data_IF_231885511230
#
_entry.id   IF_231885511230
#
_cell.length_a   1.000
_cell.length_b   1.000
_cell.length_c   1.000
_cell.angle_alpha   90.00
_cell.angle_beta   90.00
_cell.angle_gamma   90.00
#
_symmetry.space_group_name_H-M   'P 1'
#
loop_
_entity.id
_entity.type
_entity.pdbx_description
1 polymer ?
#
# COMPACT_ATOMS: atom_id res chain seq x y z
N UNK A 1 17.39 -28.15 60.57
CA UNK A 1 17.55 -26.87 60.30
C UNK A 1 17.52 -27.38 58.67
N UNK A 2 16.39 -27.07 57.97
CA UNK A 2 16.66 -27.13 56.23
C UNK A 2 16.66 -26.03 56.05
N UNK A 3 18.13 -25.80 55.03
CA UNK A 3 18.15 -24.94 53.83
C UNK A 3 17.16 -24.71 52.66
N UNK A 4 16.00 -23.98 52.36
CA UNK A 4 15.40 -24.28 51.08
C UNK A 4 16.42 -23.01 50.08
N UNK A 5 16.13 -24.15 49.14
CA UNK A 5 17.05 -23.12 47.65
C UNK A 5 15.85 -22.91 47.15
N UNK A 6 16.01 -21.44 47.65
CA UNK A 6 14.98 -20.68 46.03
C UNK A 6 15.69 -20.57 44.44
N UNK A 7 15.35 -21.26 43.90
CA UNK A 7 15.56 -21.57 42.37
C UNK A 7 14.76 -20.13 41.66
N UNK A 8 15.97 -18.94 41.55
CA UNK A 8 15.06 -17.52 40.51
C UNK A 8 15.10 -18.31 38.49
N UNK A 9 14.25 -18.41 38.45
CA UNK A 9 14.23 -18.87 37.07
C UNK A 9 14.23 -17.95 36.39
N UNK A 10 15.37 -16.66 36.03
CA UNK A 10 15.34 -15.81 34.82
C UNK A 10 14.74 -16.03 33.84
N UNK A 11 13.49 -15.63 33.41
CA UNK A 11 13.04 -15.65 32.03
C UNK A 11 13.55 -14.76 30.93
N UNK A 12 14.16 -15.12 30.23
CA UNK A 12 15.13 -14.54 29.28
C UNK A 12 13.96 -14.77 28.18
N UNK A 13 13.29 -13.33 27.88
CA UNK A 13 12.28 -13.15 26.86
C UNK A 13 13.25 -12.95 25.52
N UNK A 14 13.60 -14.02 24.72
CA UNK A 14 14.00 -13.48 23.76
C UNK A 14 12.66 -13.28 22.87
N UNK A 15 13.01 -11.90 22.78
CA UNK A 15 12.28 -11.05 21.68
C UNK A 15 12.94 -11.40 20.63
N UNK A 16 12.12 -12.34 19.32
CA UNK A 16 12.56 -12.70 17.39
C UNK A 16 12.35 -11.13 16.82
N UNK A 17 13.21 -10.11 17.21
CA UNK A 17 13.23 -9.37 16.41
C UNK A 17 13.38 -10.24 14.89
N UNK A 18 12.25 -10.25 14.00
CA UNK A 18 11.86 -10.49 12.67
C UNK A 18 12.74 -9.35 11.91
N UNK A 19 13.72 -10.53 11.14
CA UNK A 19 14.43 -9.14 10.40
C UNK A 19 13.85 -8.70 9.11
N UNK A 20 13.58 -7.37 9.49
CA UNK A 20 12.66 -6.46 8.37
C UNK A 20 13.73 -6.75 7.17
N UNK A 21 13.20 -7.27 5.92
CA UNK A 21 13.65 -7.20 4.70
C UNK A 21 13.16 -6.06 3.75
N UNK A 22 13.71 -4.62 3.82
CA UNK A 22 13.73 -3.95 3.12
C UNK A 22 13.86 -4.30 1.46
N UNK A 23 13.14 -3.94 0.55
CA UNK A 23 13.29 -4.27 -0.87
C UNK A 23 14.79 -3.74 -1.45
N UNK A 24 15.76 -4.12 -2.08
CA UNK A 24 16.66 -4.12 -2.79
C UNK A 24 16.52 -2.45 -3.31
N UNK A 25 16.86 -1.29 -2.93
CA UNK A 25 16.54 -0.16 -3.71
C UNK A 25 17.82 -0.11 -4.76
N UNK A 26 16.30 0.20 -6.13
CA UNK A 26 16.83 0.25 -7.75
C UNK A 26 16.32 1.66 -8.32
N UNK A 27 16.45 3.04 -7.76
CA UNK A 27 15.88 4.04 -7.99
C UNK A 27 16.82 4.01 -9.50
N UNK A 28 16.33 4.87 -10.37
CA UNK A 28 16.60 5.32 -11.76
C UNK A 28 17.30 6.71 -10.84
N UNK A 29 18.48 7.11 -11.95
CA UNK A 29 19.25 7.91 -11.29
C UNK A 29 19.75 9.02 -12.75
N UNK A 30 18.98 9.44 -13.41
CA UNK A 30 19.23 10.18 -14.27
C UNK A 30 18.48 11.37 -14.08
N UNK A 31 19.12 12.82 -14.50
CA UNK A 31 18.37 13.75 -14.18
C UNK A 31 16.92 13.77 -14.46
N UNK A 32 16.69 13.44 -15.41
CA UNK A 32 14.93 13.48 -16.03
C UNK A 32 14.10 12.67 -14.69
N UNK A 33 14.70 11.26 -14.03
CA UNK A 33 14.00 10.57 -13.36
C UNK A 33 14.55 11.38 -12.08
N UNK A 34 15.07 12.04 -11.51
CA UNK A 34 15.81 12.64 -9.97
C UNK A 34 14.38 13.76 -10.20
N UNK A 35 14.20 14.49 -11.19
CA UNK A 35 13.40 15.70 -11.65
C UNK A 35 11.87 15.16 -11.21
N UNK A 36 11.41 13.95 -11.63
CA UNK A 36 9.92 13.57 -11.84
C UNK A 36 10.15 12.54 -10.17
N UNK A 37 10.95 12.11 -9.80
CA UNK A 37 10.71 11.97 -8.30
C UNK A 37 10.97 13.03 -7.31
N UNK A 38 11.53 13.97 -7.58
CA UNK A 38 10.77 15.30 -7.08
C UNK A 38 9.09 15.66 -7.15
N UNK A 39 8.82 15.53 -8.34
CA UNK A 39 7.55 15.72 -8.20
C UNK A 39 6.47 14.79 -7.98
N UNK A 40 6.89 13.74 -8.00
CA UNK A 40 6.00 12.72 -7.60
C UNK A 40 6.03 12.37 -6.15
N UNK A 41 7.00 13.10 -4.71
CA UNK A 41 7.31 13.29 -3.80
C UNK A 41 6.35 14.50 -3.15
N UNK A 42 6.37 15.56 -4.07
CA UNK A 42 5.93 16.40 -4.02
C UNK A 42 4.42 16.63 -4.03
N UNK A 43 3.94 15.83 -4.90
CA UNK A 43 2.58 15.59 -5.00
C UNK A 43 2.25 14.75 -4.07
N UNK A 44 2.84 13.66 -3.86
CA UNK A 44 2.24 12.59 -2.61
C UNK A 44 2.20 13.20 -1.21
N UNK A 45 3.11 13.91 -0.85
CA UNK A 45 3.32 14.73 0.50
C UNK A 45 1.68 15.57 0.21
N UNK A 46 1.09 16.11 -0.66
CA UNK A 46 0.06 17.46 -0.95
C UNK A 46 -1.23 16.54 -0.97
N UNK A 47 -1.30 15.64 -1.65
CA UNK A 47 -2.66 15.07 -2.13
C UNK A 47 -2.86 13.88 -0.76
N UNK A 48 -1.54 13.15 0.22
CA UNK A 48 -1.74 12.64 1.19
C UNK A 48 -2.01 13.72 2.75
N UNK A 49 -1.88 15.22 2.14
CA UNK A 49 -1.94 15.98 3.82
C UNK A 49 -0.43 15.37 4.48
N UNK A 50 0.73 14.99 3.97
CA UNK A 50 1.74 14.04 4.72
C UNK A 50 2.60 14.92 5.33
N UNK A 51 3.35 14.86 6.36
CA UNK A 51 4.25 15.68 6.68
C UNK A 51 6.12 15.38 6.05
N UNK A 52 6.53 15.77 5.82
CA UNK A 52 8.22 15.37 5.18
C UNK A 52 8.98 14.45 6.73
N UNK A 53 8.56 14.29 7.62
CA UNK A 53 8.65 13.83 8.91
C UNK A 53 8.46 11.96 8.80
N UNK A 54 7.07 12.31 8.48
CA UNK A 54 6.07 10.80 8.23
C UNK A 54 6.86 10.51 6.92
N UNK A 55 6.84 11.01 6.39
CA UNK A 55 7.30 10.43 4.73
C UNK A 55 8.58 9.75 4.91
N UNK A 56 9.86 10.17 5.53
CA UNK A 56 10.77 9.75 5.98
C UNK A 56 10.73 8.52 6.61
N UNK A 57 9.85 8.47 7.69
CA UNK A 57 10.23 7.24 8.75
C UNK A 57 9.01 5.91 7.93
N UNK A 58 8.28 6.32 6.76
CA UNK A 58 7.02 5.49 6.97
C UNK A 58 6.73 5.03 5.26
N UNK A 59 7.59 5.82 4.62
CA UNK A 59 7.64 5.53 2.72
C UNK A 59 8.80 5.58 2.73
N UNK A 60 9.00 4.38 1.64
CA UNK A 60 10.22 3.45 1.34
C UNK A 60 10.56 3.24 -0.22
N UNK A 61 10.73 4.41 -1.15
CA UNK A 61 11.02 4.11 -2.52
C UNK A 61 11.81 3.27 -2.54
N UNK A 62 12.16 1.92 -3.49
CA UNK A 62 12.99 1.18 -4.04
C UNK A 62 13.08 0.72 -5.27
N UNK A 63 12.01 1.44 -6.28
CA UNK A 63 11.97 1.33 -7.58
C UNK A 63 11.58 2.07 -8.23
N UNK A 64 11.95 2.94 -9.52
CA UNK A 64 11.71 4.37 -9.98
C UNK A 64 12.53 3.68 -11.54
N UNK A 65 10.90 4.27 -12.40
CA UNK A 65 11.99 4.29 -14.11
C UNK A 65 10.76 5.13 -15.01
N UNK A 66 11.37 5.82 -15.85
CA UNK A 66 10.70 5.98 -16.61
C UNK A 66 10.53 4.89 -18.31
N UNK A 67 9.80 4.74 -18.39
CA UNK A 67 9.08 3.93 -19.19
C UNK A 67 8.36 4.77 -20.71
N UNK A 68 8.91 4.18 -21.66
CA UNK A 68 8.18 5.01 -23.52
C UNK A 68 7.48 3.95 -23.39
N UNK A 69 6.24 4.74 -24.40
CA UNK A 69 5.32 4.17 -25.10
C UNK A 69 5.34 4.52 -26.47
N UNK A 70 4.37 3.68 -27.32
CA UNK A 70 4.37 4.70 -28.53
C UNK A 70 3.97 6.12 -28.75
N UNK A 71 2.88 6.90 -28.20
CA UNK A 71 3.05 8.00 -27.51
C UNK A 71 3.01 8.91 -26.40
N UNK A 72 4.15 8.55 -25.58
CA UNK A 72 4.88 9.01 -24.46
C UNK A 72 5.88 8.14 -23.61
N UNK A 73 6.05 9.19 -22.59
CA UNK A 73 6.71 8.06 -21.53
C UNK A 73 5.96 8.44 -20.25
N UNK A 74 5.86 7.95 -19.30
CA UNK A 74 5.72 7.60 -18.11
C UNK A 74 6.82 7.20 -16.68
N UNK A 75 6.98 8.01 -15.91
CA UNK A 75 7.38 7.89 -14.54
C UNK A 75 6.51 6.84 -13.54
N UNK A 76 7.39 5.73 -13.40
CA UNK A 76 6.67 5.05 -12.61
C UNK A 76 7.70 4.90 -10.92
N UNK A 77 6.85 4.50 -9.86
CA UNK A 77 7.70 4.50 -9.02
C UNK A 77 6.88 3.33 -7.89
N UNK A 78 7.46 2.32 -7.13
CA UNK A 78 7.14 1.22 -6.42
C UNK A 78 8.13 1.87 -4.99
N UNK A 79 7.05 1.63 -3.95
CA UNK A 79 7.25 1.76 -2.46
C UNK A 79 6.86 1.37 -1.24
N UNK A 80 7.78 1.12 -0.14
CA UNK A 80 7.04 0.36 0.96
C UNK A 80 6.33 1.04 1.76
N UNK A 81 5.11 0.97 2.52
CA UNK A 81 5.08 1.97 3.55
C UNK A 81 5.09 0.79 4.81
N UNK A 82 5.90 1.33 5.78
CA UNK A 82 5.31 0.48 7.40
C UNK A 82 4.78 1.43 8.00
N UNK A 83 3.96 0.46 8.71
CA UNK A 83 3.39 1.06 10.44
C UNK A 83 3.01 0.20 11.29
N UNK A 84 4.08 0.30 12.32
CA UNK A 84 4.45 -0.74 13.23
C UNK A 84 4.58 -2.51 12.53
N UNK A 85 4.09 -3.19 12.42
CA UNK A 85 4.22 -4.68 12.19
C UNK A 85 3.95 -4.88 10.62
N UNK A 86 3.04 -4.29 9.97
CA UNK A 86 2.67 -4.42 8.70
C UNK A 86 3.52 -3.10 7.47
N UNK A 87 3.75 -3.56 6.51
CA UNK A 87 4.57 -3.51 5.17
C UNK A 87 3.11 -3.56 4.21
N UNK A 88 3.23 -2.73 3.30
CA UNK A 88 2.55 -2.44 2.19
C UNK A 88 3.06 -2.19 0.89
N UNK A 89 3.24 -2.77 0.02
CA UNK A 89 3.85 -2.33 -1.36
C UNK A 89 3.02 -1.89 -2.22
N UNK A 90 3.47 -0.23 -2.44
CA UNK A 90 2.51 0.14 -3.60
C UNK A 90 2.99 0.65 -4.59
N UNK A 91 2.67 1.39 -5.86
CA UNK A 91 3.12 1.86 -7.02
C UNK A 91 1.92 2.93 -7.24
N UNK A 92 2.62 4.07 -7.71
CA UNK A 92 2.35 5.33 -8.45
C UNK A 92 2.73 5.21 -9.79
N UNK A 93 1.52 6.05 -10.72
CA UNK A 93 2.66 6.05 -12.16
C UNK A 93 1.53 7.59 -12.46
N UNK A 94 2.79 8.40 -13.51
CA UNK A 94 2.05 9.32 -14.03
C UNK A 94 2.03 9.55 -15.10
N UNK A 95 1.69 10.15 -16.46
CA UNK A 95 2.40 10.57 -17.88
C UNK A 95 3.42 11.56 -17.38
N UNK A 96 4.23 11.95 -17.97
CA UNK A 96 5.37 13.13 -17.80
C UNK A 96 5.66 13.49 -19.42
N UNK A 97 5.22 12.72 -20.44
CA UNK A 97 5.48 13.34 -21.33
C UNK A 97 4.77 13.12 -22.83
N UNK A 98 3.72 13.35 -23.28
CA UNK A 98 2.80 12.87 -24.39
C UNK A 98 2.61 13.74 -25.93
N UNK A 99 2.22 13.02 -26.60
CA UNK A 99 1.91 13.29 -28.46
C UNK A 99 0.42 13.00 -28.42
N UNK A 100 -0.27 12.40 -27.77
CA UNK A 100 -2.13 11.59 -27.61
C UNK A 100 -2.50 12.68 -27.68
N UNK A 101 -4.08 13.09 -28.16
CA UNK A 101 -4.98 13.76 -28.03
C UNK A 101 -6.17 13.47 -27.11
N UNK A 102 -5.63 12.03 -27.17
CA UNK A 102 -7.23 11.12 -26.26
C UNK A 102 -7.71 11.91 -25.17
N UNK A 103 -7.26 12.92 -24.81
CA UNK A 103 -7.76 13.42 -23.43
C UNK A 103 -7.64 15.23 -24.00
N UNK A 104 -8.70 15.21 -24.39
CA UNK A 104 -8.56 16.98 -25.24
C UNK A 104 -9.10 18.29 -24.38
N UNK A 105 -10.14 17.55 -23.49
CA UNK A 105 -10.24 18.70 -22.20
C UNK A 105 -9.38 19.11 -21.34
N UNK A 106 -8.25 18.31 -21.42
CA UNK A 106 -6.92 18.10 -20.48
C UNK A 106 -6.08 19.51 -21.11
N UNK A 107 -5.75 20.57 -20.64
CA UNK A 107 -4.57 21.78 -20.98
C UNK A 107 -3.65 21.12 -20.58
N UNK A 108 -2.96 20.24 -21.46
CA UNK A 108 -1.56 20.10 -21.00
C UNK A 108 -0.66 20.04 -21.96
N UNK A 109 0.57 20.49 -22.12
CA UNK A 109 1.79 20.96 -23.68
C UNK A 109 1.59 18.74 -23.81
N UNK A 110 1.86 19.07 -25.07
CA UNK A 110 1.92 18.17 -25.77
C UNK A 110 2.96 17.80 -26.98
N UNK A 111 3.72 16.99 -26.89
CA UNK A 111 5.07 16.77 -27.47
C UNK A 111 6.20 17.12 -26.93
N UNK A 112 6.15 18.00 -25.14
CA UNK A 112 7.38 17.99 -24.40
C UNK A 112 6.90 17.71 -23.26
N UNK A 113 7.93 17.51 -22.29
CA UNK A 113 7.64 17.21 -20.62
C UNK A 113 6.32 18.37 -19.95
N UNK A 114 6.25 17.40 -19.25
CA UNK A 114 5.02 18.00 -18.69
C UNK A 114 5.53 18.47 -17.50
N UNK A 115 4.90 19.90 -16.52
CA UNK A 115 5.12 20.62 -15.56
C UNK A 115 4.72 19.73 -14.16
N UNK A 116 5.00 19.34 -12.90
CA UNK A 116 3.74 19.61 -12.05
C UNK A 116 2.02 19.67 -12.12
N UNK A 117 2.34 20.81 -12.31
CA UNK A 117 0.27 21.62 -12.87
C UNK A 117 0.05 20.59 -13.80
N UNK A 118 0.44 20.64 -14.41
CA UNK A 118 -0.01 19.64 -15.64
C UNK A 118 -0.36 18.24 -14.93
N UNK A 119 0.85 17.76 -14.12
CA UNK A 119 0.89 16.49 -13.88
C UNK A 119 -0.33 15.86 -13.08
N UNK A 120 -0.46 17.28 -11.77
CA UNK A 120 -1.87 17.18 -11.33
C UNK A 120 -3.19 16.91 -11.92
N UNK A 121 -3.30 17.63 -12.85
CA UNK A 121 -4.28 17.83 -13.70
C UNK A 121 -4.70 16.31 -14.78
N UNK A 122 -3.44 15.64 -14.84
CA UNK A 122 -3.54 14.41 -15.51
C UNK A 122 -4.18 12.96 -14.50
N UNK A 123 -3.53 13.11 -13.22
CA UNK A 123 -4.00 12.74 -11.75
C UNK A 123 -5.24 12.32 -11.57
N UNK A 124 -5.49 13.86 -11.77
CA UNK A 124 -7.60 14.17 -11.24
C UNK A 124 -8.10 13.67 -12.13
N UNK A 125 -7.72 13.64 -13.36
CA UNK A 125 -8.61 13.12 -14.28
C UNK A 125 -8.44 11.74 -14.56
N UNK A 126 -7.62 10.99 -13.63
CA UNK A 126 -7.11 9.56 -13.89
C UNK A 126 -7.01 9.02 -15.47
N UNK A 127 -6.56 10.48 -16.27
CA UNK A 127 -6.30 9.96 -17.27
C UNK A 127 -4.28 9.70 -18.30
N UNK A 128 -4.82 8.71 -18.90
CA UNK A 128 -3.51 7.77 -19.36
C UNK A 128 -2.95 7.20 -18.46
N UNK A 129 -3.82 6.59 -17.62
CA UNK A 129 -3.65 5.93 -16.35
C UNK A 129 -2.75 6.42 -14.75
N UNK A 130 -2.98 7.46 -14.81
CA UNK A 130 -2.28 8.37 -13.96
C UNK A 130 -2.74 8.22 -12.68
N UNK A 131 -1.97 7.95 -11.46
CA UNK A 131 -2.75 7.68 -10.15
C UNK A 131 -1.64 7.54 -9.51
N UNK A 132 -1.70 8.35 -8.21
CA UNK A 132 -1.32 8.48 -7.00
C UNK A 132 -2.05 7.56 -5.62
N UNK A 133 -1.73 6.87 -4.73
CA UNK A 133 -2.32 5.99 -4.15
C UNK A 133 -2.28 7.08 -2.98
N UNK A 134 -3.93 7.17 -2.39
CA UNK A 134 -4.31 7.67 -1.15
C UNK A 134 -3.60 6.95 0.30
N UNK A 135 -3.48 7.69 1.38
CA UNK A 135 -2.61 6.92 2.58
C UNK A 135 -2.70 8.19 3.72
N UNK A 136 -3.70 7.38 4.54
CA UNK A 136 -3.61 8.32 5.39
C UNK A 136 -1.84 8.27 6.93
N UNK A 137 -1.66 9.88 7.14
CA UNK A 137 -0.64 9.27 8.20
C UNK A 137 -1.08 8.93 9.44
N UNK A 138 -1.22 7.63 9.72
CA UNK A 138 -1.51 6.97 11.13
C UNK A 138 -0.04 5.93 11.67
N UNK A 139 0.56 6.70 12.77
CA UNK A 139 1.64 6.24 13.72
C UNK A 139 1.36 5.06 13.77
N UNK A 140 0.38 4.32 14.05
CA UNK A 140 -0.06 2.69 15.09
C UNK A 140 -1.09 2.67 13.72
N UNK A 141 -1.29 1.09 14.29
CA UNK A 141 -2.16 0.45 14.57
C UNK A 141 -3.08 -0.02 15.30
N UNK A 142 -4.26 -0.40 15.22
CA UNK A 142 -5.24 -0.80 16.52
C UNK A 142 -4.75 -2.14 16.93
N UNK A 143 -4.25 -3.06 16.14
CA UNK A 143 -3.70 -4.09 16.79
C UNK A 143 -2.15 -4.07 16.87
N UNK A 144 -1.52 -4.74 17.99
CA UNK A 144 -0.55 -4.89 18.62
C UNK A 144 0.75 -5.64 17.52
N UNK A 145 -0.05 -6.73 16.77
CA UNK A 145 0.36 -7.87 15.76
C UNK A 145 -0.40 -8.08 15.11
N UNK A 146 0.06 -8.80 13.85
CA UNK A 146 -0.79 -9.33 13.22
C UNK A 146 -1.39 -10.30 13.65
N UNK A 147 -0.96 -11.21 14.42
CA UNK A 147 -2.22 -12.63 15.14
C UNK A 147 -3.08 -12.21 15.74
N UNK A 148 -2.93 -10.70 16.74
CA UNK A 148 -4.00 -10.19 16.86
C UNK A 148 -4.99 -9.71 15.98
N UNK A 149 -4.78 -8.66 15.31
CA UNK A 149 -5.08 -8.50 13.77
C UNK A 149 -6.14 -9.80 13.18
N UNK A 150 -5.53 -11.18 13.10
CA UNK A 150 -6.40 -12.43 12.54
C UNK A 150 -7.22 -12.74 13.91
N UNK A 151 -7.24 -12.64 14.96
CA UNK A 151 -7.98 -13.22 15.85
C UNK A 151 -9.16 -12.05 16.16
N UNK A 152 -8.97 -11.21 15.32
CA UNK A 152 -10.39 -10.09 15.80
C UNK A 152 -11.03 -10.13 14.00
N UNK A 153 -10.96 -10.63 13.40
CA UNK A 153 -11.43 -10.91 11.99
C UNK A 153 -13.00 -11.03 12.51
N UNK A 154 -13.78 -11.07 11.96
CA UNK A 154 -15.46 -10.48 12.12
C UNK A 154 -15.93 -12.21 11.22
N UNK A 155 -14.92 -13.09 10.88
CA UNK A 155 -15.63 -14.71 10.74
C UNK A 155 -14.39 -15.58 11.76
N UNK A 156 -14.87 -16.91 11.60
CA UNK A 156 -14.64 -17.96 12.39
C UNK A 156 -13.79 -18.35 11.94
N UNK A 157 -12.29 -18.05 12.72
CA UNK A 157 -10.97 -18.26 12.76
C UNK A 157 -10.25 -19.47 11.69
N UNK A 158 -11.26 -20.95 12.81
CA UNK A 158 -11.18 -22.14 11.68
C UNK A 158 -11.44 -22.53 10.30
N UNK A 159 -12.46 -21.32 9.73
CA UNK A 159 -12.82 -21.49 8.44
C UNK A 159 -11.87 -20.14 7.06
N UNK A 160 -11.25 -19.86 7.88
CA UNK A 160 -9.99 -18.76 7.28
C UNK A 160 -8.94 -19.73 6.62
N UNK A 161 -8.49 -19.81 5.45
CA UNK A 161 -7.75 -20.33 4.29
C UNK A 161 -6.90 -19.22 4.13
N UNK A 162 -7.01 -18.42 4.23
CA UNK A 162 -6.07 -17.13 3.94
C UNK A 162 -6.17 -15.86 4.47
N UNK A 163 -5.00 -15.46 5.54
CA UNK A 163 -5.06 -14.08 5.93
C UNK A 163 -3.80 -13.47 5.52
N UNK A 164 -3.32 -13.13 4.17
CA UNK A 164 -1.88 -12.79 4.20
C UNK A 164 -2.03 -11.11 3.15
N UNK A 165 -3.02 -11.01 3.14
CA UNK A 165 -2.66 -9.75 1.77
C UNK A 165 -3.22 -8.63 2.48
N UNK A 166 -2.45 -7.45 2.75
CA UNK A 166 -2.32 -5.91 2.95
C UNK A 166 -2.61 -5.08 2.15
N UNK A 167 -3.91 -4.43 1.77
CA UNK A 167 -3.80 -3.27 0.79
C UNK A 167 -4.41 -2.29 1.39
N UNK A 168 -3.74 -1.25 0.66
CA UNK A 168 -4.64 0.11 0.67
C UNK A 168 -5.78 -0.19 -0.28
N UNK A 169 -6.93 0.01 -0.25
CA UNK A 169 -7.95 -0.06 -1.36
C UNK A 169 -7.15 0.69 -2.28
N UNK A 170 -7.21 -0.10 -3.50
CA UNK A 170 -7.18 0.42 -5.00
C UNK A 170 -8.25 1.21 -5.10
N UNK A 171 -8.30 2.37 -5.75
CA UNK A 171 -9.39 3.06 -6.12
C UNK A 171 -10.29 2.32 -6.95
N UNK A 172 -11.44 1.70 -6.53
CA UNK A 172 -12.90 1.46 -7.19
C UNK A 172 -13.45 3.28 -7.27
N UNK A 173 -13.97 3.52 -8.74
CA UNK A 173 -14.43 4.51 -8.80
C UNK A 173 -15.45 5.15 -8.33
N UNK A 174 -16.09 4.00 -7.21
CA UNK A 174 -17.20 4.36 -6.07
C UNK A 174 -16.59 3.98 -4.59
N UNK A 175 -15.55 4.16 -4.52
CA UNK A 175 -15.38 4.53 -2.81
C UNK A 175 -13.97 4.85 -3.00
N UNK A 176 -14.42 5.83 -1.94
CA UNK A 176 -13.17 6.95 -1.61
C UNK A 176 -12.18 6.32 -0.91
N UNK A 177 -11.08 5.91 -1.31
CA UNK A 177 -10.07 5.50 -0.16
C UNK A 177 -10.07 6.24 0.60
N UNK A 178 -10.23 5.77 2.08
CA UNK A 178 -10.00 6.59 3.54
C UNK A 178 -8.54 6.94 3.76
N UNK A 179 -7.42 6.14 2.73
CA UNK A 179 -6.15 5.73 2.98
C UNK A 179 -5.68 5.14 4.46
N UNK A 180 -6.73 4.24 4.84
CA UNK A 180 -6.66 3.25 5.80
C UNK A 180 -5.90 2.15 5.01
N UNK A 181 -4.50 1.09 5.78
CA UNK A 181 -4.12 -0.05 5.50
C UNK A 181 -5.62 -1.45 5.91
N UNK A 182 -5.97 -2.45 5.46
CA UNK A 182 -6.58 -2.99 5.66
C UNK A 182 -5.64 -4.59 5.10
N UNK A 183 -6.50 -5.47 6.21
CA UNK A 183 -5.89 -7.04 5.89
C UNK A 183 -6.64 -7.65 5.18
N UNK A 184 -6.43 -7.94 3.81
CA UNK A 184 -7.35 -9.06 3.53
C UNK A 184 -7.33 -10.22 3.52
N UNK A 185 -8.48 -10.58 4.05
CA UNK A 185 -8.94 -12.06 4.49
C UNK A 185 -9.70 -13.17 2.76
N UNK A 186 -9.31 -14.44 2.91
CA UNK A 186 -10.25 -15.66 2.18
C UNK A 186 -10.06 -16.43 2.89
N UNK A 187 -11.60 -16.70 3.12
CA UNK A 187 -11.85 -18.58 3.56
C UNK A 187 -12.97 -19.23 2.58
N UNK A 188 -13.09 -20.98 3.15
CA UNK A 188 -13.67 -21.49 2.62
C UNK A 188 -15.07 -22.39 3.62
N UNK A 189 -16.44 -21.66 3.14
CA UNK A 189 -17.29 -22.16 4.25
C UNK A 189 -17.88 -23.29 3.60
N UNK A 190 -17.97 -23.74 2.51
CA UNK A 190 -17.84 -25.39 2.16
C UNK A 190 -17.79 -25.30 0.76
N UNK A 191 -16.08 -26.25 0.13
CA UNK A 191 -15.76 -26.57 -0.84
C UNK A 191 -16.55 -27.17 -2.14
N UNK A 192 -17.29 -28.47 -1.05
CA UNK A 192 -18.54 -28.96 -2.31
C UNK A 192 -19.30 -28.60 -2.63
N UNK A 193 -19.80 -27.05 -2.77
CA UNK A 193 -20.73 -26.46 -2.74
C UNK A 193 -20.13 -25.31 -3.50
N UNK A 194 -18.37 -25.09 -3.62
CA UNK A 194 -17.87 -24.19 -4.13
C UNK A 194 -18.66 -22.66 -3.52
N UNK A 195 -18.32 -22.46 -2.29
CA UNK A 195 -18.94 -21.63 -1.48
C UNK A 195 -17.91 -20.82 0.00
N UNK A 196 -17.30 -19.89 -0.52
CA UNK A 196 -15.98 -19.14 0.01
C UNK A 196 -16.29 -17.95 0.79
N UNK A 197 -15.77 -17.21 1.08
CA UNK A 197 -16.00 -15.30 1.60
C UNK A 197 -14.58 -15.11 1.44
N UNK A 198 -14.76 -13.55 0.81
CA UNK A 198 -13.72 -12.76 1.27
C UNK A 198 -14.00 -11.77 2.40
N UNK A 199 -13.42 -11.12 3.13
CA UNK A 199 -12.99 -9.69 3.57
C UNK A 199 -12.09 -8.98 3.87
N UNK A 200 -12.38 -8.36 4.41
CA UNK A 200 -10.87 -7.13 4.94
C UNK A 200 -11.52 -6.62 6.25
N UNK A 201 -10.18 -6.19 7.23
CA UNK A 201 -10.19 -5.64 8.27
C UNK A 201 -9.44 -4.58 8.41
N UNK A 202 -9.96 -3.26 8.73
CA UNK A 202 -9.66 -2.11 8.98
C UNK A 202 -8.24 -1.83 9.84
N UNK A 203 -7.41 -1.79 9.82
CA UNK A 203 -6.00 -1.76 10.63
C UNK A 203 -6.39 -0.98 11.50
N UNK A 204 -6.75 0.69 11.16
CA UNK A 204 -6.88 1.97 12.01
C UNK A 204 -7.82 1.55 12.62
N UNK A 205 -9.37 1.14 12.57
CA UNK A 205 -11.02 1.47 13.06
C UNK A 205 -11.40 0.15 13.90
N UNK A 206 -10.22 -1.22 13.25
CA UNK A 206 -11.22 -2.38 13.50
C UNK A 206 -12.55 -2.97 12.45
N UNK A 207 -12.73 -1.66 12.37
CA UNK A 207 -13.70 -2.32 11.16
C UNK A 207 -13.86 -3.47 10.47
N UNK A 208 -14.49 -4.26 10.23
CA UNK A 208 -14.52 -5.38 9.13
C UNK A 208 -15.57 -6.10 8.41
N UNK A 209 -15.31 -6.27 7.04
CA UNK A 209 -16.50 -6.22 6.35
C UNK A 209 -16.33 -7.76 5.78
N UNK A 210 -17.47 -8.69 5.64
CA UNK A 210 -17.27 -10.03 4.86
C UNK A 210 -18.23 -9.85 3.77
N UNK A 211 -18.35 -10.74 2.78
CA UNK A 211 -19.07 -11.41 1.86
C UNK A 211 -18.77 -12.24 1.28
N UNK A 212 -20.29 -13.16 1.32
CA UNK A 212 -19.87 -14.84 0.53
C UNK A 212 -19.76 -14.13 -0.37
N UNK A 213 -18.99 -15.30 -0.82
CA UNK A 213 -18.54 -15.74 -2.93
C UNK A 213 -18.51 -17.08 -3.07
N UNK A 214 -18.13 -17.55 -4.71
CA UNK A 214 -17.95 -18.66 -4.67
C UNK A 214 -16.56 -18.88 -4.37
N UNK A 215 -15.68 -20.09 -4.47
CA UNK A 215 -14.33 -20.13 -4.43
C UNK A 215 -14.12 -19.75 -5.84
N UNK A 216 -12.53 -19.35 -6.02
CA UNK A 216 -11.80 -18.78 -6.91
C UNK A 216 -11.39 -20.09 -6.96
N UNK A 217 -11.68 -21.03 -8.32
CA UNK A 217 -11.09 -22.23 -8.83
C UNK A 217 -9.57 -21.25 -9.87
N UNK A 218 -8.46 -21.85 -9.57
CA UNK A 218 -7.07 -21.10 -10.02
C UNK A 218 -7.28 -22.39 -11.41
#
# INVERSE_FOLDING_TARGET
MKKSILIFISILLVISCTKWKLEKKDLCDSQLCNQYYDVWKSIFLKNNNMSAEYFKKHVFPYHSEISTWNSGESFRISYQIKIDWMICKLSDQFIIKTSETTYPTLTITRGDYLTESEINQVISAYAFSSSINVIESNDHLKYSSKRKAIKALCYDEDKISNASEYRFFDKKPIFTPNGHPYLMFTGVINQQENKCFDGKLDLITGDCDVSDCNCWTN
#
